data_IF_561051301328
#
_entry.id   IF_561051301328
#
_cell.length_a   1.000
_cell.length_b   1.000
_cell.length_c   1.000
_cell.angle_alpha   90.00
_cell.angle_beta   90.00
_cell.angle_gamma   90.00
#
_symmetry.space_group_name_H-M   'P 1'
#
loop_
_entity.id
_entity.type
_entity.pdbx_description
1 polymer ?
#
# COMPACT_ATOMS: atom_id res chain seq x y z
N UNK A 1 53.01 -58.83 -10.72
CA UNK A 1 52.50 -57.70 -11.70
C UNK A 1 52.84 -56.61 -10.75
N UNK A 2 53.60 -55.62 -10.94
CA UNK A 2 54.17 -54.49 -10.32
C UNK A 2 52.80 -53.96 -10.00
N UNK A 3 52.29 -53.49 -9.03
CA UNK A 3 51.60 -52.23 -8.46
C UNK A 3 52.31 -50.91 -9.07
N UNK A 4 52.08 -50.55 -9.66
CA UNK A 4 52.01 -48.48 -10.07
C UNK A 4 51.39 -47.76 -9.21
N UNK A 5 52.55 -47.09 -8.25
CA UNK A 5 52.38 -46.72 -7.05
C UNK A 5 51.85 -45.07 -7.71
N UNK A 6 50.91 -44.69 -7.54
CA UNK A 6 50.45 -43.08 -8.03
C UNK A 6 51.35 -42.19 -7.19
N UNK A 7 51.88 -41.10 -7.62
CA UNK A 7 53.42 -40.12 -7.04
C UNK A 7 52.54 -38.66 -6.50
N UNK A 8 52.67 -38.01 -5.98
CA UNK A 8 52.16 -36.97 -5.58
C UNK A 8 52.12 -35.76 -7.07
N UNK A 9 52.85 -36.36 -7.38
CA UNK A 9 53.17 -35.50 -8.86
C UNK A 9 51.46 -35.79 -9.90
N UNK A 10 50.96 -36.87 -9.26
CA UNK A 10 49.61 -37.22 -10.20
C UNK A 10 48.84 -36.54 -9.91
N UNK A 11 48.83 -36.47 -8.35
CA UNK A 11 47.84 -35.68 -7.41
C UNK A 11 47.31 -34.42 -8.07
N UNK A 12 48.06 -33.59 -8.45
CA UNK A 12 48.50 -31.97 -9.13
C UNK A 12 48.08 -31.87 -10.16
N UNK A 13 47.37 -32.52 -10.85
CA UNK A 13 46.74 -32.93 -12.15
C UNK A 13 45.28 -32.87 -12.18
N UNK A 14 44.57 -31.95 -10.84
CA UNK A 14 42.97 -32.14 -11.12
C UNK A 14 42.92 -30.70 -11.57
N UNK A 15 41.85 -30.66 -12.75
CA UNK A 15 41.65 -29.52 -13.23
C UNK A 15 41.33 -28.23 -12.07
N UNK A 16 41.57 -27.32 -11.89
CA UNK A 16 41.25 -26.25 -11.36
C UNK A 16 39.64 -26.22 -11.06
N UNK A 17 38.66 -26.45 -10.06
CA UNK A 17 37.80 -26.55 -10.21
C UNK A 17 37.20 -25.26 -10.44
N UNK A 18 36.55 -24.59 -11.73
CA UNK A 18 36.12 -23.84 -11.93
C UNK A 18 34.50 -23.46 -11.12
N UNK A 19 34.64 -22.62 -10.34
CA UNK A 19 33.43 -21.93 -9.48
C UNK A 19 32.16 -21.97 -10.22
N UNK A 20 31.06 -22.49 -9.45
CA UNK A 20 29.86 -21.89 -9.98
C UNK A 20 29.66 -21.47 -11.19
N UNK A 21 29.43 -21.76 -12.20
CA UNK A 21 28.92 -20.71 -13.06
C UNK A 21 27.66 -19.64 -12.84
N UNK A 22 27.81 -18.72 -12.66
CA UNK A 22 26.81 -17.71 -12.42
C UNK A 22 25.70 -17.66 -13.07
N UNK A 23 24.74 -18.03 -13.15
CA UNK A 23 23.94 -17.92 -14.00
C UNK A 23 22.89 -16.64 -14.48
N UNK A 24 22.92 -16.60 -15.77
CA UNK A 24 22.91 -15.05 -16.14
C UNK A 24 21.21 -14.65 -15.37
N UNK A 25 21.13 -13.50 -14.71
CA UNK A 25 19.60 -13.28 -14.21
C UNK A 25 19.63 -13.74 -12.73
N UNK A 26 20.47 -14.48 -12.16
CA UNK A 26 20.24 -14.99 -10.53
C UNK A 26 21.68 -14.21 -9.88
N UNK A 27 22.50 -12.77 -10.27
CA UNK A 27 23.53 -11.93 -9.82
C UNK A 27 22.71 -11.36 -8.42
N UNK A 28 22.82 -11.65 -7.53
CA UNK A 28 23.02 -10.90 -6.67
C UNK A 28 22.88 -9.54 -6.26
N UNK A 29 22.47 -8.80 -6.59
CA UNK A 29 22.52 -7.18 -6.82
C UNK A 29 22.74 -6.67 -5.22
N UNK A 30 23.90 -6.64 -4.65
CA UNK A 30 23.67 -6.73 -3.29
C UNK A 30 23.04 -4.73 -3.24
N UNK A 31 22.06 -4.95 -2.33
CA UNK A 31 21.12 -3.78 -2.03
C UNK A 31 22.00 -2.64 -1.56
N UNK A 32 22.42 -1.48 -1.88
CA UNK A 32 23.19 -0.12 -0.83
C UNK A 32 22.66 0.32 -0.15
N UNK A 33 21.54 -0.22 0.38
CA UNK A 33 20.69 -0.16 1.68
C UNK A 33 20.90 -1.48 3.00
N UNK A 34 20.71 -1.39 3.54
CA UNK A 34 20.18 -1.92 5.08
C UNK A 34 19.47 -2.50 4.66
N UNK A 35 19.35 -3.60 5.58
CA UNK A 35 17.52 -4.78 5.18
C UNK A 35 16.86 -3.73 5.90
N UNK A 36 17.40 -3.00 7.14
CA UNK A 36 16.27 -2.11 7.90
C UNK A 36 15.70 -1.17 7.05
N UNK A 37 16.56 -0.06 6.38
CA UNK A 37 16.33 0.75 5.84
C UNK A 37 15.53 0.10 4.32
N UNK A 38 15.54 -1.01 3.69
CA UNK A 38 14.98 -1.53 3.07
C UNK A 38 13.14 -1.63 3.06
N UNK A 39 12.93 -2.48 4.54
CA UNK A 39 12.29 -2.79 5.10
C UNK A 39 11.37 -1.41 5.40
N UNK A 40 12.15 -0.41 5.97
CA UNK A 40 11.31 0.80 6.30
C UNK A 40 10.88 1.66 5.45
N UNK A 41 11.43 1.71 3.89
CA UNK A 41 11.31 2.08 2.73
C UNK A 41 9.77 1.51 2.46
N UNK A 42 9.64 0.09 2.74
CA UNK A 42 8.49 -0.16 1.75
C UNK A 42 7.34 0.29 2.64
N UNK A 43 7.28 0.16 3.84
CA UNK A 43 6.68 0.44 4.97
C UNK A 43 6.08 1.86 5.47
N UNK A 44 7.35 2.66 5.03
CA UNK A 44 6.67 4.78 4.51
C UNK A 44 6.02 4.38 3.15
N UNK A 45 6.13 4.11 2.37
CA UNK A 45 5.92 4.05 1.03
C UNK A 45 4.09 3.45 1.22
N UNK A 46 3.91 2.69 1.85
CA UNK A 46 2.40 2.25 2.30
C UNK A 46 2.08 3.45 3.41
N UNK A 47 2.42 3.59 4.38
CA UNK A 47 2.11 4.87 4.87
C UNK A 47 1.78 6.27 4.17
N UNK A 48 2.68 6.56 3.34
CA UNK A 48 2.24 7.92 2.61
C UNK A 48 1.08 7.64 1.57
N UNK A 49 1.22 6.68 1.07
CA UNK A 49 -0.17 6.36 -0.41
C UNK A 49 -1.36 6.21 0.74
N UNK A 50 -1.41 5.76 1.88
CA UNK A 50 -2.76 5.63 3.07
C UNK A 50 -2.80 7.11 3.38
N UNK A 51 -1.65 7.70 3.68
CA UNK A 51 -2.22 9.11 4.42
C UNK A 51 -2.71 9.76 3.38
N UNK A 52 -2.29 9.74 2.00
CA UNK A 52 -2.77 10.93 1.14
C UNK A 52 -4.24 10.50 0.66
N UNK A 53 -4.73 9.10 0.83
CA UNK A 53 -6.31 8.16 0.29
C UNK A 53 -7.11 9.11 1.31
N UNK A 54 -6.49 8.79 2.73
CA UNK A 54 -7.41 9.01 3.70
C UNK A 54 -7.05 10.66 4.02
N UNK A 55 -6.87 11.75 3.98
CA UNK A 55 -6.58 13.27 3.99
C UNK A 55 -7.02 13.65 2.88
N UNK A 56 -6.97 12.71 1.42
CA UNK A 56 -7.85 13.10 0.40
C UNK A 56 -9.90 12.71 0.34
N UNK A 57 -9.56 11.74 1.19
CA UNK A 57 -11.12 11.84 1.42
C UNK A 57 -11.56 12.39 2.75
N UNK A 58 -11.09 12.70 3.32
CA UNK A 58 -11.43 13.85 3.77
C UNK A 58 -11.65 15.15 3.82
N UNK A 59 -10.82 15.55 3.42
CA UNK A 59 -10.58 17.01 2.27
C UNK A 59 -11.88 16.88 1.53
N UNK A 60 -12.54 15.61 0.74
CA UNK A 60 -13.54 15.67 -0.06
C UNK A 60 -15.06 16.29 1.17
N UNK A 61 -14.56 16.32 1.72
CA UNK A 61 -15.84 16.23 2.81
C UNK A 61 -16.60 14.90 3.58
N UNK A 62 -15.76 13.92 3.39
CA UNK A 62 -15.74 12.58 3.75
C UNK A 62 -15.60 12.42 5.66
N UNK A 63 -16.34 12.71 6.56
CA UNK A 63 -16.19 12.47 7.67
C UNK A 63 -16.92 11.11 8.33
N UNK A 64 -15.52 10.03 8.78
CA UNK A 64 -16.01 9.02 9.18
C UNK A 64 -16.42 8.80 11.15
N UNK A 65 -16.46 10.45 11.22
CA UNK A 65 -17.04 9.89 13.07
C UNK A 65 -18.11 11.23 12.96
N UNK A 66 -18.48 11.77 12.03
CA UNK A 66 -19.25 13.12 11.81
C UNK A 66 -20.43 12.98 13.32
N UNK A 67 -20.78 14.12 13.98
CA UNK A 67 -21.39 13.25 15.35
C UNK A 67 -22.38 14.15 15.23
N UNK A 68 -22.83 15.23 14.11
CA UNK A 68 -23.17 16.18 13.62
C UNK A 68 -24.35 15.84 13.23
N UNK A 69 -24.04 14.69 12.29
CA UNK A 69 -25.39 14.02 11.49
C UNK A 69 -25.98 13.36 12.05
N UNK A 70 -25.16 12.83 13.42
CA UNK A 70 -26.29 11.66 14.46
C UNK A 70 -26.85 12.63 15.12
N UNK A 71 -26.57 13.54 15.65
CA UNK A 71 -27.27 14.53 16.75
C UNK A 71 -28.46 14.88 15.97
N UNK A 72 -28.43 15.40 14.89
CA UNK A 72 -29.26 15.89 14.03
C UNK A 72 -30.71 14.83 13.31
N UNK A 73 -30.16 13.58 13.38
CA UNK A 73 -31.20 12.40 13.03
C UNK A 73 -32.13 11.92 14.02
N UNK A 74 -30.76 11.76 15.46
CA UNK A 74 -31.45 11.42 16.45
C UNK A 74 -32.73 11.93 17.56
N UNK A 75 -32.73 13.40 17.20
CA UNK A 75 -33.56 14.27 17.23
C UNK A 75 -34.50 15.12 16.00
N UNK A 76 -34.73 14.42 15.07
CA UNK A 76 -35.47 15.09 13.76
C UNK A 76 -36.16 14.18 13.05
N UNK A 77 -35.77 12.88 12.88
CA UNK A 77 -36.85 12.04 11.78
C UNK A 77 -37.13 10.56 11.82
N UNK A 78 -38.38 10.33 12.02
CA UNK A 78 -39.39 9.82 11.45
C UNK A 78 -38.49 8.00 11.37
N UNK A 79 -38.10 7.23 13.33
CA UNK A 79 -38.54 5.98 13.57
C UNK A 79 -37.50 5.19 13.17
N UNK A 80 -36.58 5.51 11.70
CA UNK A 80 -35.28 4.66 11.02
C UNK A 80 -33.85 5.14 11.25
N UNK A 81 -33.91 6.15 12.30
CA UNK A 81 -32.93 6.97 12.32
C UNK A 81 -32.16 5.87 13.19
N UNK A 82 -30.88 6.63 13.09
CA UNK A 82 -29.20 5.56 14.08
C UNK A 82 -29.19 4.70 12.79
N UNK A 83 -29.54 3.73 12.41
CA UNK A 83 -29.27 2.45 12.00
C UNK A 83 -29.31 2.34 10.60
N UNK A 84 -30.46 3.34 9.67
CA UNK A 84 -30.41 3.50 8.52
C UNK A 84 -29.04 4.42 7.86
N UNK A 85 -28.55 5.62 8.73
CA UNK A 85 -27.20 6.67 8.45
C UNK A 85 -26.23 5.71 8.67
N UNK A 86 -26.13 4.50 9.29
CA UNK A 86 -24.94 3.58 9.94
C UNK A 86 -24.72 2.59 8.47
N UNK A 87 -25.81 2.11 8.42
CA UNK A 87 -25.96 0.62 7.41
C UNK A 87 -25.05 1.69 5.89
N UNK A 88 -25.70 3.12 5.60
CA UNK A 88 -25.61 3.78 4.31
C UNK A 88 -24.20 4.28 4.04
N UNK A 89 -23.56 4.51 4.96
CA UNK A 89 -21.99 5.27 5.60
C UNK A 89 -21.36 3.78 5.45
N UNK A 90 -21.46 2.92 6.35
CA UNK A 90 -20.69 1.78 6.39
C UNK A 90 -20.71 1.27 4.70
N UNK A 91 -21.24 0.92 4.35
CA UNK A 91 -21.97 0.68 2.75
C UNK A 91 -21.51 1.48 1.39
N UNK A 92 -20.68 2.67 2.30
CA UNK A 92 -20.57 3.85 1.04
C UNK A 92 -19.41 3.20 0.20
N UNK A 93 -19.10 3.41 -1.03
CA UNK A 93 -17.86 3.26 -1.86
C UNK A 93 -16.44 4.10 -1.11
N UNK A 94 -16.65 5.70 -0.61
CA UNK A 94 -15.77 6.20 0.47
C UNK A 94 -15.05 5.84 1.39
N UNK A 95 -16.34 5.33 2.35
CA UNK A 95 -16.13 4.65 3.69
C UNK A 95 -15.21 3.28 3.37
N UNK A 96 -15.98 2.41 2.15
CA UNK A 96 -14.72 1.46 1.93
C UNK A 96 -13.08 1.67 1.66
N UNK A 97 -13.49 2.74 1.02
CA UNK A 97 -11.89 3.24 0.29
C UNK A 97 -10.74 3.94 1.80
N UNK A 98 -11.83 4.65 2.59
CA UNK A 98 -10.88 4.39 4.04
C UNK A 98 -10.65 3.96 4.44
N UNK A 99 -11.25 2.67 5.22
CA UNK A 99 -10.97 1.34 5.86
C UNK A 99 -10.16 0.79 5.34
N UNK A 100 -10.03 0.57 3.85
CA UNK A 100 -9.03 0.04 3.10
C UNK A 100 -7.49 0.50 3.63
N UNK A 101 -7.68 1.85 2.97
CA UNK A 101 -6.72 2.73 3.70
C UNK A 101 -6.09 2.50 5.10
N UNK A 102 -7.62 3.09 5.95
CA UNK A 102 -6.65 2.63 7.31
C UNK A 102 -5.86 1.52 7.97
N UNK A 103 -6.36 0.11 7.46
CA UNK A 103 -5.70 -0.98 7.78
C UNK A 103 -4.41 -1.04 7.08
N UNK A 104 -4.55 -0.55 5.49
CA UNK A 104 -3.27 -0.59 5.29
C UNK A 104 -1.71 -0.01 5.95
N UNK A 105 -2.53 1.00 6.69
CA UNK A 105 -1.55 2.13 7.43
C UNK A 105 -1.15 1.24 8.63
N UNK A 106 -2.49 1.09 9.56
CA UNK A 106 -2.04 0.57 10.19
C UNK A 106 -1.40 -0.76 10.78
N UNK A 107 -1.52 -1.62 9.53
CA UNK A 107 -0.49 -2.70 9.55
C UNK A 107 1.22 -2.16 8.91
N UNK A 108 1.23 -1.44 8.37
CA UNK A 108 2.59 -0.49 8.11
C UNK A 108 3.06 -0.20 9.50
N UNK A 109 2.64 0.86 10.13
CA UNK A 109 3.17 0.90 11.72
C UNK A 109 3.66 -0.52 12.23
N UNK A 110 2.43 -1.15 12.65
CA UNK A 110 2.68 -2.20 13.86
C UNK A 110 3.79 -3.31 13.29
N UNK A 111 3.92 -3.54 11.96
CA UNK A 111 5.04 -4.33 11.53
C UNK A 111 6.14 -3.88 11.44
N UNK A 112 6.18 -3.03 11.39
CA UNK A 112 7.82 -1.86 12.27
C UNK A 112 8.15 -2.39 13.88
N UNK A 113 7.06 -2.28 14.58
CA UNK A 113 6.99 -2.01 15.85
C UNK A 113 6.87 -3.68 16.41
N UNK A 114 6.70 -4.16 16.19
CA UNK A 114 6.05 -5.80 16.42
C UNK A 114 6.94 -6.38 15.71
N UNK A 115 6.79 -6.87 14.52
CA UNK A 115 7.59 -7.54 13.47
C UNK A 115 6.99 -9.09 13.69
N UNK A 116 6.10 -9.61 14.63
CA UNK A 116 4.57 -10.76 14.59
C UNK A 116 3.60 -10.91 14.24
N UNK A 117 2.61 -11.42 14.67
CA UNK A 117 1.25 -11.39 14.48
C UNK A 117 0.52 -10.13 15.33
N UNK A 118 -0.17 -9.96 14.44
CA UNK A 118 -0.59 -8.15 14.55
C UNK A 118 -2.16 -8.97 15.83
N UNK A 119 -1.86 -8.30 16.75
CA UNK A 119 -3.09 -9.15 17.81
C UNK A 119 -4.32 -8.05 17.93
N UNK A 120 -5.61 -8.13 18.14
CA UNK A 120 -6.62 -7.08 18.07
C UNK A 120 -6.72 -6.07 19.00
N UNK A 121 -5.87 -6.51 20.04
CA UNK A 121 -5.91 -5.21 21.23
C UNK A 121 -4.54 -3.72 20.52
N UNK A 122 -3.72 -4.34 19.82
CA UNK A 122 -2.97 -3.36 18.91
C UNK A 122 -3.72 -2.66 17.99
N UNK A 123 -4.86 -3.51 17.04
CA UNK A 123 -5.37 -2.43 16.19
C UNK A 123 -6.40 -1.62 16.88
N UNK A 124 -7.07 -2.02 18.24
CA UNK A 124 -7.50 -0.99 18.87
C UNK A 124 -6.54 -0.09 19.22
N UNK A 125 -5.44 -0.11 19.71
CA UNK A 125 -4.26 1.85 19.88
C UNK A 125 -4.39 2.04 18.83
N UNK A 126 -3.77 1.25 17.83
CA UNK A 126 -4.01 1.94 16.73
C UNK A 126 -4.98 3.03 15.88
N UNK A 127 -6.09 2.46 16.44
CA UNK A 127 -7.32 2.86 15.80
C UNK A 127 -7.43 4.14 16.64
N UNK A 128 -7.48 3.89 17.33
CA UNK A 128 -7.45 5.19 18.56
C UNK A 128 -6.36 6.17 18.96
N UNK A 129 -5.46 5.90 18.26
CA UNK A 129 -3.86 7.08 18.06
C UNK A 129 -3.97 7.71 17.39
N UNK A 130 -4.38 7.26 15.76
CA UNK A 130 -4.64 7.55 14.58
C UNK A 130 -5.34 7.78 13.82
N UNK A 131 -6.62 7.21 14.30
CA UNK A 131 -8.03 7.52 13.44
C UNK A 131 -9.31 8.35 14.29
N UNK A 132 -9.99 9.22 13.41
CA UNK A 132 -11.26 9.63 14.13
C UNK A 132 -12.36 8.80 14.65
N UNK A 133 -12.15 8.59 15.88
CA UNK A 133 -13.78 8.12 16.78
C UNK A 133 -14.88 9.50 16.73
N UNK A 134 -15.53 8.32 16.92
CA UNK A 134 -17.14 9.35 17.12
C UNK A 134 -16.99 9.94 19.00
N UNK A 135 -17.54 11.31 18.36
CA UNK A 135 -17.25 12.13 19.58
C UNK A 135 -15.28 12.42 20.09
N UNK A 136 -14.88 12.76 19.33
CA UNK A 136 -13.80 13.48 19.27
C UNK A 136 -14.15 14.73 18.71
N UNK A 137 -13.27 15.42 19.67
CA UNK A 137 -13.48 17.23 19.02
C UNK A 137 -12.15 17.46 18.12
N UNK A 138 -12.39 18.90 17.74
CA UNK A 138 -11.81 19.13 16.35
C UNK A 138 -10.05 19.51 16.85
N UNK A 139 -9.71 19.77 18.12
CA UNK A 139 -8.51 19.40 18.31
C UNK A 139 -8.24 17.96 18.56
N UNK A 140 -8.64 17.15 19.05
CA UNK A 140 -8.43 15.94 18.74
C UNK A 140 -8.25 15.55 17.76
N UNK A 141 -9.39 15.47 16.62
CA UNK A 141 -8.82 14.95 14.97
C UNK A 141 -7.78 16.08 14.42
N UNK A 142 -7.64 17.16 14.86
CA UNK A 142 -5.93 17.31 14.43
C UNK A 142 -4.84 17.15 15.36
N UNK A 143 -5.06 16.71 16.75
CA UNK A 143 -3.93 15.95 16.72
C UNK A 143 -3.40 14.60 15.92
N UNK A 144 -4.68 14.27 16.08
CA UNK A 144 -4.88 12.59 15.26
C UNK A 144 -4.11 12.57 13.79
N UNK A 145 -4.82 13.95 13.38
CA UNK A 145 -3.86 13.96 11.62
C UNK A 145 -2.77 14.38 11.49
N UNK A 146 -2.20 14.39 12.28
CA UNK A 146 -0.73 15.01 12.81
C UNK A 146 0.18 14.01 13.30
N UNK A 147 -0.55 12.99 14.30
CA UNK A 147 0.36 11.62 14.97
C UNK A 147 0.35 11.27 13.20
N UNK A 148 -0.67 10.73 12.23
CA UNK A 148 -0.57 10.33 11.05
C UNK A 148 0.73 10.50 9.94
N UNK A 149 0.78 12.14 10.06
CA UNK A 149 1.97 12.60 9.17
C UNK A 149 3.64 12.45 10.04
N UNK A 150 3.33 12.19 11.50
CA UNK A 150 4.51 12.34 12.68
C UNK A 150 5.26 10.61 11.93
N UNK A 151 4.57 9.79 12.34
CA UNK A 151 4.65 8.51 12.14
C UNK A 151 4.95 8.38 10.61
N UNK A 152 4.30 8.51 9.68
CA UNK A 152 4.94 8.82 8.20
C UNK A 152 6.04 9.00 8.03
N UNK A 153 6.41 10.13 8.41
CA UNK A 153 7.56 11.25 8.63
C UNK A 153 8.52 10.37 9.15
N UNK A 154 8.76 9.28 10.29
CA UNK A 154 9.37 8.71 11.26
C UNK A 154 9.95 7.67 10.45
N UNK A 155 8.87 6.52 10.10
CA UNK A 155 9.10 5.84 8.99
C UNK A 155 10.06 6.06 7.47
N UNK A 156 9.92 7.22 7.08
CA UNK A 156 10.69 7.56 5.80
C UNK A 156 11.86 8.14 6.78
N UNK A 157 12.11 8.71 7.57
CA UNK A 157 13.59 8.68 8.02
C UNK A 157 14.09 7.88 8.39
N UNK A 158 13.53 7.09 9.09
CA UNK A 158 14.24 5.37 8.78
C UNK A 158 14.54 4.73 7.60
N UNK A 159 13.89 5.16 6.75
CA UNK A 159 14.14 4.51 5.03
C UNK A 159 15.43 4.94 4.95
N UNK A 160 15.39 6.40 4.83
CA UNK A 160 15.95 7.19 4.19
C UNK A 160 16.51 7.34 2.42
N UNK A 161 17.48 7.39 1.97
CA UNK A 161 17.29 7.40 0.79
C UNK A 161 16.74 5.64 0.05
N UNK A 162 16.50 5.23 0.66
CA UNK A 162 15.84 3.86 0.42
C UNK A 162 14.54 3.94 0.17
N UNK A 163 13.50 5.16 0.63
CA UNK A 163 12.10 5.87 0.48
C UNK A 163 12.05 6.28 -1.17
N UNK A 164 13.47 7.06 -1.06
CA UNK A 164 13.54 7.85 -2.57
C UNK A 164 13.57 6.94 -3.87
N UNK A 165 14.35 5.78 -3.94
CA UNK A 165 14.16 4.59 -4.54
C UNK A 165 13.18 3.57 -5.02
N UNK A 166 12.65 3.40 -4.13
CA UNK A 166 10.98 2.69 -4.07
C UNK A 166 10.02 3.17 -4.71
N UNK A 167 10.18 5.26 -4.39
CA UNK A 167 9.25 5.81 -5.08
C UNK A 167 9.63 5.88 -6.58
N UNK A 168 10.87 5.80 -6.95
CA UNK A 168 11.13 6.01 -8.50
C UNK A 168 10.83 4.76 -9.01
N UNK A 169 10.77 3.29 -8.66
CA UNK A 169 10.84 2.27 -9.01
C UNK A 169 8.93 2.25 -8.99
N UNK A 170 8.48 2.43 -8.22
CA UNK A 170 7.18 2.61 -8.43
C UNK A 170 6.34 3.78 -9.35
N UNK A 171 7.05 4.72 -9.78
CA UNK A 171 6.67 5.79 -10.67
C UNK A 171 7.24 4.96 -12.22
N UNK A 172 8.37 4.34 -12.29
CA UNK A 172 8.70 3.62 -13.15
C UNK A 172 7.71 2.90 -13.64
N UNK A 173 7.40 1.96 -12.46
CA UNK A 173 6.85 0.71 -13.05
C UNK A 173 5.12 1.44 -13.11
N UNK A 174 4.98 2.52 -12.74
CA UNK A 174 3.33 3.21 -13.00
C UNK A 174 3.25 3.54 -14.14
N UNK A 175 4.09 4.57 -14.95
CA UNK A 175 4.06 4.90 -16.08
C UNK A 175 4.61 3.66 -17.48
N UNK A 176 4.71 1.92 -16.76
CA UNK A 176 5.00 1.27 -18.11
C UNK A 176 3.65 0.58 -17.81
N UNK A 177 2.77 0.55 -16.51
CA UNK A 177 2.01 -0.33 -16.57
C UNK A 177 0.65 0.17 -15.86
N UNK A 178 0.57 1.61 -15.14
CA UNK A 178 -0.32 2.27 -14.70
C UNK A 178 -1.31 2.58 -16.05
N UNK A 179 -2.76 1.87 -15.70
CA UNK A 179 -3.61 2.35 -16.57
C UNK A 179 -4.57 3.22 -16.01
N UNK A 180 -4.50 3.73 -15.02
CA UNK A 180 -5.13 4.47 -14.26
C UNK A 180 -5.49 6.64 -14.63
N UNK A 181 -5.07 6.43 -15.76
CA UNK A 181 -5.30 7.52 -16.15
C UNK A 181 -6.88 7.60 -16.95
N UNK A 182 -7.79 8.03 -16.64
CA UNK A 182 -8.93 7.97 -16.98
C UNK A 182 -8.94 7.87 -18.90
N UNK A 183 -7.87 8.62 -20.01
CA UNK A 183 -7.24 8.52 -20.96
C UNK A 183 -6.49 7.10 -21.46
N UNK A 184 -5.47 6.49 -20.21
CA UNK A 184 -5.09 5.30 -21.00
C UNK A 184 -5.97 4.25 -20.95
N UNK A 185 -7.20 4.17 -19.65
CA UNK A 185 -8.08 3.36 -19.44
C UNK A 185 -9.37 3.27 -20.81
N UNK A 186 -9.46 4.60 -21.29
CA UNK A 186 -9.96 5.08 -22.25
C UNK A 186 -9.31 4.41 -23.68
N UNK A 187 -7.81 4.52 -23.61
CA UNK A 187 -7.25 4.26 -25.06
C UNK A 187 -7.28 2.64 -25.05
N UNK A 188 -6.96 2.06 -24.03
CA UNK A 188 -7.78 0.50 -23.67
C UNK A 188 -8.67 0.35 -24.06
N UNK A 189 -9.88 1.06 -23.73
CA UNK A 189 -11.52 0.58 -23.86
C UNK A 189 -11.90 0.59 -25.87
N UNK A 190 -10.78 1.58 -26.15
CA UNK A 190 -11.16 1.63 -27.40
C UNK A 190 -10.72 0.63 -28.50
N UNK A 191 -9.43 0.78 -27.69
CA UNK A 191 -8.45 -0.80 -28.52
C UNK A 191 -9.45 -1.93 -28.48
N UNK A 192 -10.09 -2.10 -27.09
CA UNK A 192 -10.77 -3.59 -27.23
C UNK A 192 -11.79 -3.48 -28.13
N UNK A 193 -12.55 -2.60 -28.21
CA UNK A 193 -13.24 -2.27 -28.90
C UNK A 193 -13.85 -2.34 -30.49
N UNK A 194 -11.87 -2.56 -30.77
CA UNK A 194 -11.81 -2.75 -32.68
C UNK A 194 -12.04 -4.19 -32.55
N UNK A 195 -11.92 -4.98 -31.80
CA UNK A 195 -12.04 -6.51 -31.45
C UNK A 195 -12.96 -7.09 -31.29
N UNK A 196 -14.09 -6.59 -30.13
CA UNK A 196 -15.65 -6.78 -29.93
C UNK A 196 -16.46 -5.60 -29.97
N UNK A 197 -17.49 -5.98 -30.81
CA UNK A 197 -18.50 -4.97 -31.44
C UNK A 197 -19.51 -4.92 -30.58
N UNK A 198 -19.54 -5.68 -29.57
CA UNK A 198 -20.45 -6.12 -28.52
C UNK A 198 -19.92 -4.32 -27.52
N UNK A 199 -18.72 -4.37 -27.39
CA UNK A 199 -17.95 -3.65 -26.40
C UNK A 199 -18.27 -2.65 -27.15
N UNK A 200 -17.89 -2.31 -28.39
CA UNK A 200 -17.98 -0.99 -29.62
C UNK A 200 -19.09 -0.01 -29.44
N UNK A 201 -20.28 -1.33 -29.35
CA UNK A 201 -21.59 -0.74 -29.51
C UNK A 201 -22.30 -0.14 -28.24
N UNK A 202 -21.52 -0.67 -26.70
CA UNK A 202 -21.82 0.09 -25.63
C UNK A 202 -21.00 1.04 -25.71
N UNK A 203 -19.82 1.13 -26.15
CA UNK A 203 -19.17 2.37 -25.60
C UNK A 203 -19.60 3.64 -27.02
N UNK A 204 -19.94 3.46 -27.84
CA UNK A 204 -20.83 4.34 -29.32
C UNK A 204 -22.34 5.15 -27.80
N UNK A 205 -23.04 4.19 -27.60
CA UNK A 205 -24.19 4.13 -26.78
C UNK A 205 -24.07 5.17 -25.99
N UNK A 206 -22.70 5.26 -25.21
CA UNK A 206 -22.23 6.20 -23.77
C UNK A 206 -21.38 7.14 -24.84
N UNK A 207 -21.73 7.32 -25.70
CA UNK A 207 -21.14 8.90 -26.46
C UNK A 207 -19.04 9.09 -26.23
N UNK A 208 -18.78 7.87 -25.66
CA UNK A 208 -17.36 7.60 -25.47
C UNK A 208 -16.05 7.20 -27.10
N UNK A 209 -17.31 6.82 -28.25
CA UNK A 209 -16.39 6.31 -29.30
C UNK A 209 -17.18 7.38 -30.37
#
# INVERSE_FOLDING_TARGET
MPVKYISDADIDQRPEAKGPNIIPGTEKRKSPYTEGQTKDAGFAFRMAQSLKRIEGLEQSGFDPANFKDILVDYLGGDGDGIRGWAERLILSPKYKQYERAKTDFSTAQLRKETGAVINDTEIVWIDNTYFPLIADDPVTLGDKTDARRAATGGMRVGAGKAYDDVVKAVDEFTKQFGSDTPEAAMKQLRKRAETDEALATRLRNMGLL
#
